data_IF_845107852822
#
_entry.id   IF_845107852822
#
_cell.length_a   1.000
_cell.length_b   1.000
_cell.length_c   1.000
_cell.angle_alpha   90.00
_cell.angle_beta   90.00
_cell.angle_gamma   90.00
#
_symmetry.space_group_name_H-M   'P 1'
#
loop_
_entity.id
_entity.type
_entity.pdbx_description
1 polymer ?
#
# COMPACT_ATOMS: atom_id res chain seq x y z
N UNK A 1 -7.63 6.12 -11.91
CA UNK A 1 -6.93 5.03 -11.40
C UNK A 1 -7.58 3.90 -10.75
N UNK A 2 -6.72 2.74 -11.10
CA UNK A 2 -7.36 1.24 -10.91
C UNK A 2 -6.67 1.13 -9.55
N UNK A 3 -7.49 1.35 -8.45
CA UNK A 3 -6.75 1.34 -7.22
C UNK A 3 -8.15 0.27 -5.98
N UNK A 4 -8.63 0.06 -6.75
CA UNK A 4 -9.78 -1.28 -6.50
C UNK A 4 -10.25 -2.58 -7.58
N UNK A 5 -10.54 -3.34 -7.24
CA UNK A 5 -10.45 -4.86 -8.16
C UNK A 5 -9.87 -5.97 -7.18
N UNK A 6 -10.05 -7.15 -7.19
CA UNK A 6 -9.76 -8.23 -6.35
C UNK A 6 -8.28 -8.49 -7.31
N UNK A 7 -7.27 -9.21 -7.18
CA UNK A 7 -6.49 -10.09 -8.20
C UNK A 7 -6.27 -11.04 -7.22
N UNK A 8 -6.43 -12.08 -8.58
CA UNK A 8 -6.66 -13.64 -7.57
C UNK A 8 -5.22 -13.86 -7.46
N UNK A 9 -4.82 -14.59 -6.06
CA UNK A 9 -3.59 -15.04 -5.89
C UNK A 9 -2.70 -16.03 -7.11
N UNK A 10 -3.96 -16.42 -8.00
CA UNK A 10 -3.18 -17.43 -8.99
C UNK A 10 -2.56 -16.37 -10.17
N UNK A 11 -3.14 -15.28 -10.35
CA UNK A 11 -3.00 -14.45 -11.64
C UNK A 11 -1.69 -13.49 -11.34
N UNK A 12 -0.75 -13.62 -9.98
CA UNK A 12 0.24 -12.84 -9.59
C UNK A 12 1.69 -13.15 -10.07
N UNK A 13 1.70 -14.28 -10.15
CA UNK A 13 2.52 -14.77 -10.57
C UNK A 13 3.74 -15.21 -9.68
N UNK A 14 3.23 -15.37 -8.37
CA UNK A 14 3.67 -15.68 -6.79
C UNK A 14 3.71 -17.16 -7.21
N UNK A 15 4.76 -17.87 -6.26
CA UNK A 15 4.60 -19.71 -5.71
C UNK A 15 3.37 -19.66 -5.19
N UNK A 16 3.18 -20.93 -5.03
CA UNK A 16 2.04 -21.28 -3.71
C UNK A 16 2.20 -20.99 -2.47
N UNK A 17 3.29 -20.90 -1.76
CA UNK A 17 3.64 -20.85 -0.86
C UNK A 17 3.85 -19.31 0.01
N UNK A 18 3.95 -18.29 -1.02
CA UNK A 18 3.65 -17.04 -1.16
C UNK A 18 2.65 -16.53 -0.73
N UNK A 19 1.17 -17.20 -1.93
CA UNK A 19 -0.18 -17.11 -1.72
C UNK A 19 -0.84 -17.60 -0.23
N UNK A 20 -0.14 -18.57 0.28
CA UNK A 20 -0.85 -19.22 1.67
C UNK A 20 -0.56 -17.70 3.01
N UNK A 21 0.44 -16.95 2.46
CA UNK A 21 0.66 -15.95 3.45
C UNK A 21 -0.23 -14.58 3.31
N UNK A 22 -0.77 -14.57 2.01
CA UNK A 22 -1.61 -13.26 1.84
C UNK A 22 -2.87 -13.45 2.85
N UNK A 23 -2.94 -12.56 2.93
CA UNK A 23 -4.66 -12.44 3.86
C UNK A 23 -5.09 -11.43 2.91
N UNK A 24 -6.66 -12.06 2.91
CA UNK A 24 -7.84 -11.37 2.24
C UNK A 24 -7.50 -9.85 2.81
N UNK A 25 -7.24 -8.74 1.68
CA UNK A 25 -6.95 -7.35 1.67
C UNK A 25 -8.98 -6.75 1.92
N UNK A 26 -9.41 -6.09 3.04
CA UNK A 26 -10.42 -5.54 2.95
C UNK A 26 -10.07 -4.31 2.89
N UNK A 27 -10.55 -3.33 2.10
CA UNK A 27 -9.80 -1.72 1.62
C UNK A 27 -10.11 -0.70 2.85
N UNK A 28 -8.82 -0.57 4.12
CA UNK A 28 -9.32 0.69 4.79
C UNK A 28 -9.96 1.33 4.19
N UNK A 29 -10.56 2.40 4.62
CA UNK A 29 -11.20 3.60 4.32
C UNK A 29 -10.55 4.54 4.33
N UNK A 30 -10.31 5.53 3.46
CA UNK A 30 -9.80 7.23 3.42
C UNK A 30 -9.63 7.10 5.27
N UNK A 31 -10.94 7.95 5.64
CA UNK A 31 -11.19 8.50 6.79
C UNK A 31 -10.29 7.06 7.67
N UNK A 32 -10.80 5.75 8.02
CA UNK A 32 -9.53 5.48 8.96
C UNK A 32 -8.49 5.39 9.03
N UNK A 33 -7.62 5.57 7.47
CA UNK A 33 -6.41 5.57 7.49
C UNK A 33 -5.56 6.60 8.17
N UNK A 34 -6.39 7.89 7.66
CA UNK A 34 -6.20 9.17 8.60
C UNK A 34 -6.50 9.87 9.95
N UNK A 35 -7.16 9.11 10.37
CA UNK A 35 -7.28 9.37 12.29
C UNK A 35 -6.95 8.14 12.91
N UNK A 36 -6.46 7.00 12.08
CA UNK A 36 -4.79 6.04 12.89
C UNK A 36 -3.86 7.00 12.64
N UNK A 37 -3.37 7.67 11.66
CA UNK A 37 -2.06 8.61 11.56
C UNK A 37 -2.66 9.90 12.53
N UNK A 38 -3.40 10.20 12.14
CA UNK A 38 -3.63 11.62 13.38
C UNK A 38 -3.34 11.70 14.76
N UNK A 39 -3.59 10.52 15.21
CA UNK A 39 -3.33 9.69 16.88
C UNK A 39 -2.72 9.62 16.72
N UNK A 40 -1.49 9.02 16.24
CA UNK A 40 -0.08 9.16 16.11
C UNK A 40 0.97 10.26 16.82
N UNK A 41 1.59 10.06 18.22
CA UNK A 41 2.16 11.75 18.76
C UNK A 41 3.14 11.60 18.44
N UNK A 42 3.46 11.86 16.72
CA UNK A 42 4.58 11.83 16.03
C UNK A 42 4.70 13.31 15.32
N UNK A 43 6.19 13.37 14.88
CA UNK A 43 6.10 14.59 13.98
C UNK A 43 6.49 13.77 12.74
N UNK A 44 5.49 13.99 11.54
CA UNK A 44 5.82 12.93 10.54
C UNK A 44 6.91 13.48 10.00
N UNK A 45 7.24 14.52 9.76
CA UNK A 45 8.48 14.84 8.89
C UNK A 45 9.83 14.33 9.20
N UNK A 46 10.06 14.12 10.81
CA UNK A 46 11.38 12.89 11.51
C UNK A 46 10.91 11.75 10.65
N UNK A 47 10.00 10.94 10.41
CA UNK A 47 9.96 9.89 10.22
C UNK A 47 9.68 9.33 8.70
N UNK A 48 10.10 8.00 8.18
CA UNK A 48 9.52 7.40 6.73
C UNK A 48 8.39 6.73 7.04
N UNK A 49 7.43 6.46 6.10
CA UNK A 49 6.21 5.83 6.22
C UNK A 49 6.68 4.58 4.65
N UNK A 50 6.53 3.16 5.75
CA UNK A 50 6.89 2.38 4.91
C UNK A 50 5.84 0.92 4.64
N UNK A 51 5.01 1.12 3.53
CA UNK A 51 4.06 -0.22 2.74
C UNK A 51 4.69 -0.96 3.02
N UNK A 52 4.53 -2.16 3.63
CA UNK A 52 4.94 -3.79 2.86
C UNK A 52 3.55 -4.52 2.23
N UNK A 53 3.46 -4.86 1.32
CA UNK A 53 2.54 -5.35 0.33
C UNK A 53 1.97 -4.14 -0.85
N UNK A 54 2.24 -3.64 -0.53
CA UNK A 54 1.56 -1.65 -1.08
C UNK A 54 0.77 -2.29 -2.27
N UNK A 55 0.86 -3.18 -2.91
CA UNK A 55 -0.44 -3.84 -3.56
C UNK A 55 -0.43 -2.74 -5.09
N UNK A 56 -1.62 -1.87 -5.24
CA UNK A 56 -1.80 -1.03 -6.52
C UNK A 56 -1.37 0.41 -6.10
N UNK A 57 -1.37 0.22 -4.81
CA UNK A 57 -0.43 2.25 -4.21
C UNK A 57 -1.26 2.74 -3.44
N UNK A 58 -2.75 2.27 -3.42
CA UNK A 58 -3.95 2.96 -2.33
C UNK A 58 -3.07 4.01 -1.23
N UNK A 59 -2.76 2.56 -0.35
CA UNK A 59 -2.05 3.38 0.94
C UNK A 59 -0.46 4.44 0.80
N UNK A 60 -0.51 4.47 -0.61
CA UNK A 60 1.31 5.14 -0.23
C UNK A 60 0.55 6.19 -1.03
N UNK A 61 -0.51 6.24 -1.71
CA UNK A 61 -1.44 7.49 -1.70
C UNK A 61 -1.85 8.41 -1.42
N UNK A 62 -2.78 7.62 0.11
CA UNK A 62 -3.15 8.54 0.89
C UNK A 62 -1.99 8.88 2.10
N UNK A 63 -0.94 8.06 2.53
CA UNK A 63 0.58 8.30 3.09
C UNK A 63 1.04 9.49 2.63
N UNK A 64 0.99 9.92 1.30
CA UNK A 64 1.57 10.78 0.41
C UNK A 64 1.24 12.08 0.75
N UNK A 65 -0.50 12.03 1.18
CA UNK A 65 -1.18 13.38 2.30
C UNK A 65 -0.24 14.02 3.54
N UNK A 66 0.08 13.28 4.17
CA UNK A 66 1.33 13.50 5.09
C UNK A 66 2.07 13.66 4.61
N UNK A 67 3.33 14.39 5.82
CA UNK A 67 4.78 15.14 6.20
C UNK A 67 5.46 14.46 6.37
N UNK A 68 5.78 12.80 5.68
CA UNK A 68 6.70 11.62 6.02
C UNK A 68 7.78 12.64 5.55
N UNK A 69 9.03 12.04 5.81
CA UNK A 69 10.08 12.61 4.98
C UNK A 69 9.95 11.66 3.87
N UNK A 70 9.59 10.73 3.57
CA UNK A 70 8.92 9.84 2.19
C UNK A 70 8.81 8.86 2.68
N UNK A 71 7.81 7.71 1.66
CA UNK A 71 6.83 7.22 1.31
C UNK A 71 7.35 6.13 0.50
N UNK A 72 6.97 5.05 1.21
CA UNK A 72 8.21 4.01 0.84
C UNK A 72 6.93 2.31 0.27
N UNK A 73 6.92 2.10 -0.59
CA UNK A 73 6.36 0.95 -0.81
C UNK A 73 6.95 -0.50 -1.23
N UNK A 74 6.92 -1.86 -0.84
CA UNK A 74 7.59 -2.62 -1.04
C UNK A 74 6.67 -3.78 -1.38
N UNK A 75 6.60 -4.48 -2.70
CA UNK A 75 5.72 -5.35 -3.13
C UNK A 75 6.45 -6.19 -3.93
N UNK A 76 5.98 -7.92 -3.80
CA UNK A 76 6.54 -8.86 -4.25
C UNK A 76 6.43 -9.14 -5.87
N UNK A 77 5.06 -8.37 -6.34
CA UNK A 77 4.20 -8.94 -6.97
C UNK A 77 4.83 -7.65 -8.52
N UNK A 78 5.49 -7.84 -9.24
CA UNK A 78 6.52 -6.44 -10.57
C UNK A 78 5.05 -6.47 -11.34
N UNK A 79 3.99 -7.58 -11.71
CA UNK A 79 2.94 -6.43 -12.01
C UNK A 79 1.74 -5.65 -11.30
N UNK A 80 1.93 -5.31 -10.26
CA UNK A 80 1.23 -4.79 -8.70
C UNK A 80 1.99 -3.27 -8.71
N UNK A 81 3.40 -4.01 -8.64
CA UNK A 81 4.41 -2.73 -8.54
C UNK A 81 4.51 -1.79 -9.58
N UNK A 82 4.23 -1.97 -10.88
CA UNK A 82 3.89 -1.15 -12.06
C UNK A 82 2.49 -0.52 -12.10
N UNK A 83 1.65 -0.75 -12.07
CA UNK A 83 0.23 -0.59 -11.55
C UNK A 83 0.09 0.61 -10.42
N UNK A 84 1.02 0.31 -9.30
CA UNK A 84 1.12 1.02 -8.34
C UNK A 84 1.80 2.74 -8.76
N UNK A 85 3.29 2.34 -9.45
CA UNK A 85 4.26 3.22 -10.24
C UNK A 85 3.20 4.22 -11.06
N UNK A 86 2.10 3.73 -11.81
CA UNK A 86 1.50 4.35 -13.01
C UNK A 86 0.56 5.04 -11.98
N UNK A 87 -0.17 4.68 -10.70
CA UNK A 87 -1.03 5.03 -10.23
C UNK A 87 -0.27 6.57 -9.69
N UNK A 88 0.78 6.48 -9.06
CA UNK A 88 1.57 7.81 -8.27
C UNK A 88 2.09 8.78 -9.07
N UNK A 89 2.39 8.77 -10.40
CA UNK A 89 2.73 9.35 -10.92
C UNK A 89 1.35 10.10 -11.79
#
# INVERSE_FOLDING_TARGET
MQTSGIVWQQDLGVSEKQAEQAVEYNPTTASQFGSILESLPIDYEQFSFVDLGSGKGRVLLMASEFPFREVVGVELSSQLHEIAANNID
#
